data_IF_606948179935
#
_entry.id   IF_606948179935
#
_cell.length_a   1.000
_cell.length_b   1.000
_cell.length_c   1.000
_cell.angle_alpha   90.00
_cell.angle_beta   90.00
_cell.angle_gamma   90.00
#
_symmetry.space_group_name_H-M   'P 1'
#
loop_
_entity.id
_entity.type
_entity.pdbx_description
1 polymer ?
#
# COMPACT_ATOMS: atom_id res chain seq x y z
N UNK A 1 2.62 -13.58 17.87
CA UNK A 1 2.15 -11.94 16.68
C UNK A 1 1.62 -11.21 17.13
N UNK A 2 0.98 -10.80 18.53
CA UNK A 2 0.09 -9.61 18.99
C UNK A 2 1.26 -8.66 18.83
N UNK A 3 2.64 -8.84 19.69
CA UNK A 3 3.35 -7.78 19.51
C UNK A 3 4.23 -7.28 18.34
N UNK A 4 4.18 -8.06 17.93
CA UNK A 4 4.81 -7.70 16.19
C UNK A 4 3.70 -6.80 15.62
N UNK A 5 2.34 -7.01 15.31
CA UNK A 5 1.51 -6.33 15.08
C UNK A 5 0.91 -5.17 15.49
N UNK A 6 1.44 -5.13 16.63
CA UNK A 6 1.17 -3.59 17.18
C UNK A 6 2.65 -2.88 17.06
N UNK A 7 3.38 -3.32 17.37
CA UNK A 7 5.29 -2.95 16.65
C UNK A 7 4.87 -2.45 15.46
N UNK A 8 4.38 -3.01 14.24
CA UNK A 8 4.20 -2.87 12.96
C UNK A 8 3.37 -1.43 13.53
N UNK A 9 1.98 -1.22 13.31
CA UNK A 9 1.42 -0.47 13.96
C UNK A 9 1.63 1.00 14.18
N UNK A 10 2.57 0.99 15.86
CA UNK A 10 2.59 1.72 16.29
C UNK A 10 4.14 2.57 15.04
N UNK A 11 5.27 1.74 14.52
CA UNK A 11 6.05 2.62 14.12
C UNK A 11 5.34 3.18 12.47
N UNK A 12 4.38 2.25 12.22
CA UNK A 12 3.81 3.07 11.01
C UNK A 12 3.19 4.48 11.13
N UNK A 13 2.38 4.60 12.10
CA UNK A 13 1.98 5.72 13.17
C UNK A 13 2.94 7.14 13.08
N UNK A 14 3.80 6.48 13.69
CA UNK A 14 5.37 6.88 14.06
C UNK A 14 5.55 7.66 12.82
N UNK A 15 5.81 6.72 11.65
CA UNK A 15 6.46 6.96 10.35
C UNK A 15 5.72 7.69 9.52
N UNK A 16 4.39 7.86 9.42
CA UNK A 16 3.47 8.68 9.01
C UNK A 16 3.47 9.92 9.58
N UNK A 17 3.45 10.29 10.88
CA UNK A 17 3.60 11.00 11.53
C UNK A 17 4.91 11.86 11.41
N UNK A 18 6.12 11.30 11.63
CA UNK A 18 7.39 11.93 11.16
C UNK A 18 7.22 12.82 9.80
N UNK A 19 6.67 11.69 8.48
CA UNK A 19 6.44 12.28 7.45
C UNK A 19 5.68 14.02 6.95
N UNK A 20 4.44 13.79 8.17
CA UNK A 20 3.56 14.79 8.13
C UNK A 20 4.11 16.27 8.61
N UNK A 21 4.90 15.73 9.74
CA UNK A 21 5.75 16.96 10.62
C UNK A 21 6.45 17.27 9.41
N UNK A 22 7.61 16.52 8.71
CA UNK A 22 8.78 16.91 7.79
C UNK A 22 8.04 18.20 6.70
N UNK A 23 6.86 17.31 6.42
CA UNK A 23 5.88 18.17 5.50
C UNK A 23 5.28 19.88 5.59
N UNK A 24 4.93 19.87 7.09
CA UNK A 24 4.54 21.05 8.01
C UNK A 24 6.13 21.93 8.24
N UNK A 25 6.89 21.32 8.38
CA UNK A 25 7.99 22.10 8.73
C UNK A 25 8.69 23.14 7.15
N UNK A 26 8.59 22.10 5.97
CA UNK A 26 9.04 22.45 4.87
C UNK A 26 8.12 23.03 4.07
N UNK A 27 7.15 24.07 4.38
CA UNK A 27 6.06 24.98 4.08
C UNK A 27 5.26 24.13 2.73
N UNK A 28 5.27 22.81 2.86
CA UNK A 28 4.38 22.17 1.94
C UNK A 28 4.76 21.83 0.40
N UNK A 29 5.95 22.65 0.18
CA UNK A 29 6.29 22.03 -1.16
C UNK A 29 6.63 20.93 -1.28
N UNK A 30 6.87 19.92 -0.56
CA UNK A 30 7.17 18.44 -0.39
C UNK A 30 6.01 17.47 -0.47
N UNK A 31 5.13 17.49 -1.77
CA UNK A 31 3.99 16.71 -2.46
C UNK A 31 4.41 15.50 -1.96
N UNK A 32 5.53 14.55 -1.90
CA UNK A 32 5.84 13.18 -2.00
C UNK A 32 5.73 13.21 -0.88
N UNK A 33 6.19 13.76 0.47
CA UNK A 33 6.19 13.62 1.96
C UNK A 33 4.57 13.63 2.29
N UNK A 34 3.87 14.31 2.06
CA UNK A 34 2.65 14.28 2.42
C UNK A 34 1.82 13.12 2.02
N UNK A 35 1.41 12.68 0.51
CA UNK A 35 1.22 11.52 -0.13
C UNK A 35 1.46 10.36 0.39
N UNK A 36 3.46 10.25 0.78
CA UNK A 36 3.27 9.12 1.66
C UNK A 36 3.12 9.04 2.74
N UNK A 37 2.48 10.22 4.19
CA UNK A 37 2.68 10.24 4.88
C UNK A 37 0.80 9.54 5.40
N UNK A 38 -0.63 9.97 4.23
CA UNK A 38 -0.98 9.73 4.42
C UNK A 38 -1.54 7.77 3.71
N UNK A 39 -0.85 7.98 2.16
CA UNK A 39 -0.26 6.50 1.89
C UNK A 39 -0.60 5.13 3.30
N UNK A 40 1.02 5.85 3.92
CA UNK A 40 1.16 4.68 5.27
C UNK A 40 0.43 4.12 6.21
N UNK A 41 -0.19 5.88 6.43
CA UNK A 41 -1.07 5.57 7.60
C UNK A 41 -2.09 4.59 7.08
N UNK A 42 -2.92 4.89 6.32
CA UNK A 42 -3.77 4.04 5.30
C UNK A 42 -3.31 2.71 4.95
N UNK A 43 -2.11 2.23 4.53
CA UNK A 43 -1.66 0.99 4.64
C UNK A 43 -2.06 0.51 6.27
N UNK A 44 -1.78 0.91 7.47
CA UNK A 44 -1.30 0.40 8.92
C UNK A 44 -2.55 -0.04 8.91
N UNK A 45 -3.90 0.55 8.69
CA UNK A 45 -5.21 -0.14 8.89
C UNK A 45 -5.61 -1.72 8.68
N UNK A 46 -4.77 -2.50 7.91
CA UNK A 46 -4.44 -3.77 8.19
C UNK A 46 -4.59 -5.07 9.18
N UNK A 47 -3.41 -3.80 9.72
CA UNK A 47 -3.21 -4.48 11.16
C UNK A 47 -3.96 -4.81 12.25
N UNK A 48 -4.93 -3.82 12.39
CA UNK A 48 -6.15 -4.04 13.31
C UNK A 48 -7.00 -5.20 13.79
N UNK A 49 -7.24 -6.04 12.43
CA UNK A 49 -7.99 -7.17 12.63
C UNK A 49 -7.16 -8.58 13.19
N UNK A 50 -5.66 -8.51 12.70
CA UNK A 50 -4.98 -9.29 13.53
C UNK A 50 -4.66 -8.96 14.92
N UNK A 51 -3.98 -7.36 15.15
CA UNK A 51 -4.41 -7.50 16.75
C UNK A 51 -5.43 -7.85 17.67
N UNK A 52 -6.65 -7.52 16.89
CA UNK A 52 -7.59 -8.05 17.50
C UNK A 52 -8.02 -9.43 17.75
N UNK A 53 -7.77 -10.33 16.67
CA UNK A 53 -7.94 -11.39 16.71
C UNK A 53 -7.07 -12.08 17.21
N UNK A 54 -5.57 -11.55 17.89
CA UNK A 54 -4.53 -12.32 18.53
C UNK A 54 -5.11 -11.86 20.35
N UNK A 55 -5.94 -10.78 20.29
CA UNK A 55 -6.49 -10.11 21.60
C UNK A 55 -7.66 -11.12 22.24
N UNK A 56 -7.86 -12.16 21.71
CA UNK A 56 -8.95 -13.39 22.03
C UNK A 56 -10.01 -12.42 22.30
N UNK A 57 -10.52 -11.42 21.35
CA UNK A 57 -11.83 -10.99 21.04
C UNK A 57 -12.93 -11.39 20.15
N UNK A 58 -13.86 -12.14 20.45
CA UNK A 58 -14.82 -13.05 19.75
C UNK A 58 -15.33 -11.79 18.97
N UNK A 59 -14.98 -12.11 17.38
CA UNK A 59 -15.38 -11.43 16.10
C UNK A 59 -16.44 -12.12 15.68
N UNK A 60 -17.70 -11.68 15.21
CA UNK A 60 -18.75 -12.26 14.24
C UNK A 60 -17.84 -12.50 12.42
N UNK A 61 -18.69 -13.62 11.99
CA UNK A 61 -18.44 -13.19 10.43
C UNK A 61 -19.26 -11.50 10.08
N UNK A 62 -19.79 -11.19 10.62
CA UNK A 62 -20.81 -10.11 10.05
C UNK A 62 -19.67 -9.05 10.17
N UNK A 63 -18.89 -8.61 11.66
CA UNK A 63 -17.84 -7.73 11.57
C UNK A 63 -16.69 -7.81 11.05
N UNK A 64 -16.21 -8.84 10.71
CA UNK A 64 -15.08 -9.03 9.66
C UNK A 64 -15.62 -9.10 8.11
N UNK A 65 -16.18 -9.26 7.91
CA UNK A 65 -16.96 -8.50 6.71
C UNK A 65 -16.80 -7.15 6.43
N UNK A 66 -17.56 -6.46 7.59
CA UNK A 66 -17.65 -5.26 7.43
C UNK A 66 -15.95 -4.40 7.65
N UNK A 67 -15.34 -4.93 7.90
CA UNK A 67 -14.03 -4.53 8.45
C UNK A 67 -13.43 -4.54 7.16
N UNK A 68 -13.09 -5.95 6.10
CA UNK A 68 -12.47 -6.63 4.86
C UNK A 68 -12.70 -5.35 4.02
N UNK A 69 -14.04 -5.58 4.37
CA UNK A 69 -14.90 -3.93 3.61
C UNK A 69 -14.07 -2.65 3.25
N UNK A 70 -14.03 -2.48 4.64
CA UNK A 70 -13.24 -1.02 4.44
C UNK A 70 -11.73 -0.99 4.58
N UNK A 71 -11.08 -1.89 4.84
CA UNK A 71 -9.54 -2.16 4.75
C UNK A 71 -9.13 -2.11 3.30
N UNK A 72 -9.79 -3.16 2.55
CA UNK A 72 -9.20 -3.53 0.92
C UNK A 72 -9.54 -1.49 0.24
N UNK A 73 -10.64 -0.89 0.18
CA UNK A 73 -10.43 0.16 -0.20
C UNK A 73 -9.27 1.05 0.30
N UNK A 74 -9.31 1.00 1.69
CA UNK A 74 -8.41 1.85 2.57
C UNK A 74 -6.56 1.44 1.80
N UNK A 75 -6.28 0.30 1.86
CA UNK A 75 -5.55 0.06 1.61
C UNK A 75 -4.71 0.15 -0.08
N UNK A 76 -6.29 -0.19 -0.54
CA UNK A 76 -5.75 0.64 -2.20
C UNK A 76 -5.45 1.70 -2.76
N UNK A 77 -6.02 2.70 -1.51
CA UNK A 77 -5.98 4.23 -1.95
C UNK A 77 -4.48 4.55 -1.10
N UNK A 78 -4.00 3.83 0.18
CA UNK A 78 -2.39 3.68 0.20
C UNK A 78 -1.96 3.59 -0.70
N UNK A 79 -1.85 2.63 -1.23
CA UNK A 79 -1.07 2.19 -2.64
C UNK A 79 -0.48 3.36 -3.76
N UNK A 80 -1.97 3.87 -3.96
CA UNK A 80 -2.42 4.63 -4.93
C UNK A 80 -1.43 5.98 -4.41
N UNK A 81 -1.83 6.50 -3.72
CA UNK A 81 -1.24 7.74 -2.97
C UNK A 81 0.83 7.60 -2.52
N UNK A 82 1.07 6.15 -2.46
CA UNK A 82 2.77 5.93 -2.63
C UNK A 82 3.15 5.62 -4.50
N UNK A 83 2.22 5.77 -4.82
CA UNK A 83 2.17 5.84 -6.24
C UNK A 83 2.30 7.24 -6.96
N UNK A 84 1.58 7.53 -6.44
CA UNK A 84 1.46 8.70 -6.65
C UNK A 84 2.48 10.34 -6.04
N UNK A 85 2.89 9.81 -4.76
CA UNK A 85 4.05 9.87 -4.41
C UNK A 85 5.46 9.82 -4.86
N UNK A 86 5.58 8.81 -5.97
CA UNK A 86 6.86 8.12 -6.53
C UNK A 86 6.69 9.16 -7.77
N UNK A 87 5.58 9.29 -8.63
CA UNK A 87 5.67 9.82 -9.73
C UNK A 87 5.90 11.30 -9.64
N UNK A 88 5.46 11.80 -8.58
CA UNK A 88 5.87 13.26 -8.16
C UNK A 88 7.56 13.80 -8.14
N UNK A 89 8.60 12.47 -7.99
CA UNK A 89 9.73 12.61 -7.58
C UNK A 89 10.41 12.71 -9.17
N UNK A 90 9.76 11.55 -9.84
CA UNK A 90 10.38 10.57 -10.86
C UNK A 90 10.12 11.42 -12.52
N UNK A 91 8.82 11.96 -12.06
CA UNK A 91 8.33 12.93 -13.54
C UNK A 91 7.70 13.93 -13.18
N UNK A 92 8.00 14.92 -14.42
CA UNK A 92 6.61 15.63 -14.62
C UNK A 92 5.51 14.72 -15.15
N UNK A 93 4.06 15.15 -14.35
CA UNK A 93 3.05 14.43 -14.69
C UNK A 93 2.41 15.21 -16.01
N UNK A 94 2.57 14.25 -16.98
CA UNK A 94 1.34 14.27 -18.47
C UNK A 94 0.04 14.45 -18.14
N UNK A 95 -0.45 14.83 -18.08
CA UNK A 95 -2.33 15.36 -17.86
C UNK A 95 -2.85 14.14 -18.58
N UNK A 96 -2.93 13.55 -19.46
CA UNK A 96 -3.39 12.65 -20.16
C UNK A 96 -3.03 11.60 -19.17
N UNK A 97 -2.00 11.47 -18.61
CA UNK A 97 -1.69 10.18 -17.96
C UNK A 97 -2.69 10.36 -16.19
N UNK A 98 -2.22 11.62 -15.73
CA UNK A 98 -3.08 11.73 -14.52
C UNK A 98 -4.40 11.53 -14.79
N UNK A 99 -5.20 11.86 -15.50
CA UNK A 99 -6.43 11.70 -15.84
C UNK A 99 -7.07 10.70 -16.27
N UNK A 100 -5.98 9.30 -16.94
CA UNK A 100 -5.77 7.96 -17.13
C UNK A 100 -5.62 7.20 -15.50
N UNK A 101 -5.15 7.75 -14.58
CA UNK A 101 -4.56 6.85 -13.34
C UNK A 101 -5.83 7.43 -12.35
N UNK A 102 -6.42 8.87 -12.57
CA UNK A 102 -7.90 9.41 -11.69
C UNK A 102 -9.15 7.85 -12.34
N UNK A 103 -9.41 8.09 -13.20
CA UNK A 103 -10.35 7.68 -14.35
C UNK A 103 -10.07 6.01 -13.74
N UNK A 104 -8.68 5.33 -13.41
CA UNK A 104 -8.67 3.75 -13.08
C UNK A 104 -8.96 3.86 -11.62
N UNK A 105 -8.51 4.73 -10.59
CA UNK A 105 -8.51 4.97 -9.53
C UNK A 105 -10.22 5.19 -9.00
N UNK A 106 -10.50 5.84 -10.09
CA UNK A 106 -12.04 6.31 -9.29
C UNK A 106 -13.12 4.91 -9.87
N UNK A 107 -12.65 3.96 -11.02
CA UNK A 107 -13.54 2.98 -11.51
C UNK A 107 -13.03 2.07 -10.27
N UNK A 108 -12.36 1.39 -9.87
CA UNK A 108 -12.04 0.90 -8.68
C UNK A 108 -13.01 1.02 -7.71
N UNK A 109 -12.76 2.52 -7.02
CA UNK A 109 -13.21 3.02 -5.81
C UNK A 109 -14.97 2.54 -6.08
N UNK A 110 -14.99 2.68 -7.31
CA UNK A 110 -16.69 2.68 -8.04
C UNK A 110 -17.48 0.84 -7.78
N UNK A 111 -17.01 0.34 -8.10
CA UNK A 111 -16.55 -1.11 -8.05
C UNK A 111 -16.48 -1.48 -6.73
N UNK A 112 -15.97 -1.18 -6.19
CA UNK A 112 -15.78 -1.13 -4.71
C UNK A 112 -16.72 -0.92 -3.63
N UNK A 113 -17.48 0.02 -3.91
CA UNK A 113 -19.15 0.44 -2.79
C UNK A 113 -20.02 -0.39 -3.85
N UNK A 114 -19.80 -0.54 -5.41
CA UNK A 114 -20.84 -1.74 -5.58
C UNK A 114 -20.99 -3.02 -5.32
N UNK A 115 -20.10 -3.32 -5.24
CA UNK A 115 -19.47 -4.85 -4.43
C UNK A 115 -19.80 -5.36 -2.86
N UNK A 116 -19.53 -4.48 -2.52
CA UNK A 116 -20.16 -3.95 -0.57
C UNK A 116 -21.60 -3.43 -0.31
N UNK A 117 -22.20 -2.42 -1.27
CA UNK A 117 -23.43 -2.14 -1.20
C UNK A 117 -24.56 -3.95 -1.20
N UNK A 118 -23.59 -4.67 -2.02
CA UNK A 118 -24.30 -5.98 -2.59
C UNK A 118 -24.29 -7.23 -1.56
N UNK A 119 -23.63 -6.78 -0.49
CA UNK A 119 -23.36 -7.96 0.09
C UNK A 119 -22.85 -9.18 -0.19
N UNK A 120 -22.09 -8.91 -1.43
CA UNK A 120 -21.24 -9.91 -2.36
C UNK A 120 -19.78 -10.08 -2.13
N UNK A 121 -19.13 -9.06 -1.06
CA UNK A 121 -17.61 -9.04 -0.83
C UNK A 121 -16.91 -10.28 -0.79
N UNK A 122 -17.39 -10.94 0.04
CA UNK A 122 -17.07 -12.41 0.42
C UNK A 122 -18.01 -13.63 0.35
N UNK A 123 -18.89 -13.59 -0.02
CA UNK A 123 -20.01 -14.34 -0.28
C UNK A 123 -19.53 -15.39 -1.69
N UNK A 124 -18.86 -14.10 -2.90
CA UNK A 124 -18.38 -14.83 -4.26
C UNK A 124 -16.92 -14.17 -3.98
N UNK A 125 -16.06 -14.91 -4.91
CA UNK A 125 -14.50 -15.04 -4.83
C UNK A 125 -14.65 -13.72 -5.83
N UNK A 126 -15.64 -13.66 -6.59
CA UNK A 126 -15.56 -12.83 -8.11
C UNK A 126 -14.98 -11.02 -7.54
N UNK A 127 -15.08 -10.38 -6.60
CA UNK A 127 -14.76 -9.31 -6.22
C UNK A 127 -13.42 -9.26 -5.74
N UNK A 128 -12.66 -10.70 -5.07
CA UNK A 128 -11.24 -10.95 -4.69
C UNK A 128 -10.43 -10.83 -6.00
N UNK A 129 -11.32 -11.66 -7.19
CA UNK A 129 -10.48 -11.58 -8.14
C UNK A 129 -10.05 -10.12 -9.31
N UNK A 130 -11.30 -9.23 -9.17
CA UNK A 130 -11.43 -8.46 -9.56
C UNK A 130 -10.50 -8.00 -8.94
N UNK A 131 -10.59 -7.09 -8.24
CA UNK A 131 -9.73 -6.78 -7.39
C UNK A 131 -8.23 -6.84 -7.51
N UNK A 132 -8.04 -8.00 -7.66
CA UNK A 132 -6.68 -8.41 -7.42
C UNK A 132 -6.01 -7.82 -9.08
N UNK A 133 -6.73 -8.55 -9.59
CA UNK A 133 -6.30 -8.78 -11.28
C UNK A 133 -6.38 -7.22 -11.90
N UNK A 134 -7.61 -6.52 -11.57
CA UNK A 134 -7.49 -5.35 -12.29
C UNK A 134 -7.10 -4.29 -11.15
N UNK A 135 -6.62 -4.02 -10.18
CA UNK A 135 -6.17 -3.13 -9.24
C UNK A 135 -4.73 -3.45 -8.76
N UNK A 136 -5.21 -4.65 -7.54
CA UNK A 136 -3.71 -4.38 -6.89
C UNK A 136 -2.35 -5.07 -7.47
N UNK A 137 -2.67 -6.02 -8.24
CA UNK A 137 -1.82 -6.20 -8.94
C UNK A 137 -0.97 -5.47 -10.26
N UNK A 138 -1.57 -4.83 -11.13
CA UNK A 138 -1.33 -3.87 -11.44
C UNK A 138 -0.32 -2.93 -10.97
N UNK A 139 -1.17 -2.02 -9.89
CA UNK A 139 -0.80 -1.31 -8.98
C UNK A 139 0.82 -1.44 -8.53
N UNK A 140 1.10 -2.45 -8.23
CA UNK A 140 2.21 -3.17 -7.45
C UNK A 140 3.11 -3.08 -8.82
N UNK A 141 2.80 -4.16 -9.96
CA UNK A 141 3.66 -3.82 -11.16
C UNK A 141 3.90 -2.56 -11.84
N UNK A 142 3.26 -1.18 -12.07
CA UNK A 142 3.19 -0.18 -11.94
C UNK A 142 4.34 0.84 -11.18
N UNK A 143 4.28 0.34 -9.79
CA UNK A 143 4.96 0.81 -8.65
C UNK A 143 6.51 0.42 -9.30
N UNK A 144 6.81 -1.20 -9.31
CA UNK A 144 8.29 -1.79 -9.72
C UNK A 144 8.39 -1.00 -10.90
N UNK A 145 7.66 -0.63 -11.64
CA UNK A 145 8.18 -0.24 -13.16
C UNK A 145 8.91 1.32 -13.04
N UNK A 146 8.32 1.82 -11.99
CA UNK A 146 8.50 3.28 -11.87
C UNK A 146 10.00 3.19 -11.35
N UNK A 147 10.00 2.54 -9.62
CA UNK A 147 10.85 2.28 -8.90
C UNK A 147 12.31 2.02 -9.86
N UNK A 148 12.20 1.01 -10.67
CA UNK A 148 13.03 0.51 -11.89
C UNK A 148 13.59 1.89 -12.80
N UNK A 149 12.48 2.44 -13.57
CA UNK A 149 12.94 3.23 -13.78
C UNK A 149 14.01 4.33 -13.04
N UNK A 150 13.58 5.02 -12.14
CA UNK A 150 13.89 5.32 -10.71
C UNK A 150 15.33 5.20 -10.78
N UNK A 151 15.93 4.24 -10.52
CA UNK A 151 16.97 3.01 -10.75
C UNK A 151 17.87 3.25 -11.93
N UNK A 152 17.46 3.58 -12.64
CA UNK A 152 18.16 3.90 -13.78
C UNK A 152 18.79 5.38 -14.14
N UNK A 153 17.80 6.26 -13.38
CA UNK A 153 18.07 7.69 -13.96
C UNK A 153 19.04 8.44 -13.05
N UNK A 154 20.77 8.32 -13.21
CA UNK A 154 21.66 8.54 -12.77
C UNK A 154 21.48 10.07 -12.27
N UNK A 155 20.84 10.77 -12.69
CA UNK A 155 21.19 12.45 -12.50
C UNK A 155 20.16 12.90 -10.93
N UNK A 156 19.08 11.61 -10.54
CA UNK A 156 18.41 11.85 -8.97
C UNK A 156 19.31 11.41 -8.08
N UNK A 157 20.37 10.21 -7.87
CA UNK A 157 21.38 10.12 -7.22
C UNK A 157 22.18 10.84 -6.65
N UNK A 158 22.10 10.91 -5.52
CA UNK A 158 23.19 11.78 -4.16
C UNK A 158 23.74 10.38 -3.28
N UNK A 159 23.92 9.47 -3.20
CA UNK A 159 24.48 8.53 -2.24
C UNK A 159 23.85 6.96 -2.55
N UNK A 160 24.92 5.66 -2.16
CA UNK A 160 24.48 4.72 -2.05
C UNK A 160 23.45 4.36 -1.47
N UNK A 161 23.06 4.91 -0.21
CA UNK A 161 21.52 4.84 0.62
C UNK A 161 20.67 4.82 -0.26
N UNK A 162 20.61 5.50 -1.19
CA UNK A 162 19.36 5.71 -2.19
C UNK A 162 19.33 4.94 -2.76
N UNK A 163 20.47 4.11 -3.47
CA UNK A 163 20.02 2.83 -4.35
C UNK A 163 19.69 1.59 -3.26
N UNK A 164 20.07 1.20 -2.25
CA UNK A 164 19.90 0.01 -0.89
C UNK A 164 18.12 0.86 -0.60
N UNK A 165 17.70 1.79 -0.60
CA UNK A 165 16.72 2.37 -0.89
C UNK A 165 15.53 1.65 -1.71
N UNK A 166 15.64 2.09 -2.92
CA UNK A 166 15.05 1.91 -4.21
C UNK A 166 14.79 -0.13 -3.84
N UNK A 167 15.97 -0.59 -3.74
CA UNK A 167 15.83 -1.55 -3.88
C UNK A 167 14.89 -2.86 -3.07
N UNK A 168 14.97 -1.87 -1.89
CA UNK A 168 14.08 -2.58 -0.66
C UNK A 168 12.83 -1.95 -0.57
N UNK A 169 12.59 -0.99 -1.81
CA UNK A 169 11.06 -1.02 -1.93
C UNK A 169 10.97 -1.78 -3.01
N UNK A 170 11.74 -2.11 -3.54
CA UNK A 170 11.46 -3.46 -5.16
C UNK A 170 11.10 -4.42 -4.68
N UNK A 171 11.67 -4.78 -3.26
CA UNK A 171 11.35 -6.32 -2.59
C UNK A 171 9.89 -6.12 -1.60
N UNK A 172 9.24 -4.91 -1.18
CA UNK A 172 8.11 -4.49 -0.21
C UNK A 172 7.50 -5.04 -1.46
N UNK A 173 7.44 -4.40 -2.58
CA UNK A 173 6.16 -4.11 -3.58
C UNK A 173 6.30 -5.93 -4.20
N UNK A 174 7.35 -7.02 -4.72
CA UNK A 174 7.64 -7.58 -5.07
C UNK A 174 6.71 -8.88 -3.84
N UNK A 175 7.08 -8.65 -2.45
CA UNK A 175 6.39 -9.28 -2.02
C UNK A 175 4.83 -8.71 -1.98
N UNK A 176 4.32 -7.76 -2.44
CA UNK A 176 2.86 -7.58 -2.07
C UNK A 176 2.30 -8.37 -3.50
N UNK A 177 3.42 -8.58 -4.96
CA UNK A 177 2.57 -9.50 -5.52
C UNK A 177 2.56 -10.67 -5.35
N UNK A 178 3.37 -11.40 -4.32
CA UNK A 178 3.29 -13.05 -3.68
C UNK A 178 2.09 -13.05 -2.81
N UNK A 179 1.96 -11.88 -1.95
CA UNK A 179 0.68 -11.55 -1.16
C UNK A 179 -0.67 -11.74 -1.83
N UNK A 180 -0.49 -11.43 -3.35
CA UNK A 180 -1.55 -11.74 -4.06
C UNK A 180 -1.63 -12.73 -4.88
N UNK A 181 -0.86 -13.29 -4.63
CA UNK A 181 -1.11 -14.56 -5.32
C UNK A 181 -1.22 -15.68 -4.51
N UNK A 182 -1.06 -15.47 -2.95
CA UNK A 182 -1.53 -16.50 -1.70
C UNK A 182 -2.54 -16.23 -1.91
N UNK A 183 -3.20 -15.23 -1.59
CA UNK A 183 -5.04 -14.49 -1.44
C UNK A 183 -5.50 -15.81 -2.22
N UNK A 184 -5.44 -15.31 -4.19
CA UNK A 184 -5.73 -15.85 -5.32
C UNK A 184 -5.17 -17.71 -4.87
N UNK A 185 -4.58 -18.34 -4.34
CA UNK A 185 -4.24 -19.80 -3.89
C UNK A 185 -4.99 -20.29 -2.92
N UNK A 186 -5.41 -19.45 -2.38
CA UNK A 186 -6.11 -19.91 -1.04
C UNK A 186 -7.85 -19.85 -1.01
N UNK A 187 -7.97 -18.54 -2.20
CA UNK A 187 -9.24 -18.19 -2.54
C UNK A 187 -9.75 -19.52 -3.48
N UNK A 188 -9.07 -20.31 -4.02
CA UNK A 188 -9.63 -21.48 -5.36
C UNK A 188 -9.14 -22.90 -4.51
N UNK A 189 -8.42 -22.66 -3.40
CA UNK A 189 -8.60 -24.24 -2.62
C UNK A 189 -9.82 -24.40 -1.39
N UNK A 190 -10.57 -23.06 -0.71
CA UNK A 190 -11.16 -23.18 -0.15
C UNK A 190 -12.54 -23.25 -0.59
N UNK A 191 -13.69 -23.50 0.07
CA UNK A 191 -15.07 -23.20 -0.73
C UNK A 191 -15.20 -21.56 -0.84
N UNK A 192 -16.45 -21.30 -1.45
CA UNK A 192 -16.61 -19.63 -1.82
C UNK A 192 -17.03 -19.26 -0.33
N UNK A 193 -17.62 -20.04 0.79
CA UNK A 193 -18.11 -19.80 1.94
C UNK A 193 -17.14 -19.16 3.16
N UNK A 194 -15.80 -20.34 3.19
CA UNK A 194 -15.10 -20.46 4.12
C UNK A 194 -13.34 -19.84 3.75
N UNK A 195 -13.23 -19.46 1.93
CA UNK A 195 -12.01 -19.26 1.83
C UNK A 195 -11.17 -18.09 2.48
N UNK A 196 -12.23 -16.84 2.81
CA UNK A 196 -11.74 -15.41 3.54
C UNK A 196 -11.30 -16.16 5.06
N UNK A 197 -11.92 -16.93 5.70
CA UNK A 197 -11.44 -17.46 6.93
C UNK A 197 -9.91 -18.23 6.94
N UNK A 198 -9.66 -19.20 5.87
CA UNK A 198 -8.61 -19.79 5.35
C UNK A 198 -7.22 -18.18 5.17
N UNK A 199 -7.59 -16.91 4.57
CA UNK A 199 -7.22 -15.88 4.32
C UNK A 199 -7.01 -15.27 5.49
N UNK A 200 -8.05 -15.07 6.54
CA UNK A 200 -7.81 -14.71 7.70
C UNK A 200 -6.72 -14.86 8.76
N UNK A 201 -7.12 -16.40 8.36
CA UNK A 201 -6.30 -17.12 10.09
C UNK A 201 -5.11 -17.38 9.34
N UNK A 202 -4.09 -17.06 8.23
CA UNK A 202 -3.27 -17.38 7.66
C UNK A 202 -1.89 -16.34 8.29
N UNK A 203 -1.29 -17.00 9.33
CA UNK A 203 -0.25 -16.93 9.89
C UNK A 203 0.93 -16.17 8.59
N UNK A 204 1.22 -16.76 7.78
CA UNK A 204 1.90 -16.68 6.42
C UNK A 204 1.60 -15.73 5.84
N UNK A 205 0.47 -15.26 5.50
CA UNK A 205 -0.02 -14.02 5.28
C UNK A 205 0.09 -13.06 5.90
N UNK A 206 0.00 -13.00 7.47
CA UNK A 206 -0.09 -11.98 8.25
C UNK A 206 1.87 -10.92 8.29
N UNK A 207 2.54 -12.48 8.32
CA UNK A 207 4.02 -12.03 8.42
C UNK A 207 4.68 -11.57 7.02
N UNK A 208 4.04 -11.83 5.85
CA UNK A 208 4.18 -11.41 5.07
C UNK A 208 3.71 -9.93 4.00
N UNK A 209 2.60 -9.27 5.11
CA UNK A 209 2.03 -8.03 4.94
C UNK A 209 2.67 -7.15 5.96
N UNK A 210 3.18 -7.81 7.15
CA UNK A 210 3.71 -6.81 8.08
C UNK A 210 5.20 -6.86 7.79
N UNK A 211 6.10 -7.83 7.17
CA UNK A 211 7.81 -7.36 6.60
C UNK A 211 7.55 -6.57 5.28
N UNK A 212 6.75 -6.49 4.28
CA UNK A 212 5.95 -5.66 3.24
C UNK A 212 5.89 -4.18 3.39
N UNK A 213 5.47 -4.55 4.89
CA UNK A 213 4.53 -2.98 5.53
C UNK A 213 6.32 -2.34 6.07
N UNK A 214 7.33 -3.00 7.13
CA UNK A 214 8.67 -3.09 7.21
C UNK A 214 9.34 -2.68 6.66
N UNK A 215 9.25 -3.27 5.28
CA UNK A 215 10.59 -3.30 4.08
C UNK A 215 9.87 -1.77 3.46
N UNK A 216 8.69 -1.41 3.34
CA UNK A 216 8.38 -0.12 2.45
C UNK A 216 8.90 1.00 3.54
N UNK A 217 8.68 1.29 4.60
CA UNK A 217 9.43 2.09 5.74
C UNK A 217 10.71 1.99 5.62
N UNK A 218 11.34 0.97 5.50
CA UNK A 218 12.99 1.33 5.85
C UNK A 218 13.64 1.57 3.57
N UNK A 219 12.90 0.92 2.88
CA UNK A 219 13.08 2.02 1.48
C UNK A 219 13.12 3.07 1.83
N UNK A 220 11.75 3.75 2.45
CA UNK A 220 11.29 5.24 2.41
C UNK A 220 12.32 5.52 3.21
N UNK A 221 12.82 5.07 4.20
CA UNK A 221 14.18 6.35 5.21
C UNK A 221 15.00 6.15 4.36
N UNK A 222 15.54 5.17 3.69
CA UNK A 222 16.94 5.46 2.65
C UNK A 222 16.69 6.25 1.63
N UNK A 223 15.29 6.82 1.01
CA UNK A 223 14.88 7.69 -0.26
C UNK A 223 14.61 9.07 0.15
N UNK A 224 14.20 9.37 1.43
CA UNK A 224 13.26 10.48 2.09
C UNK A 224 14.16 11.65 1.82
N UNK A 225 15.62 11.81 1.90
CA UNK A 225 16.40 12.85 1.64
C UNK A 225 16.70 13.20 0.00
N UNK A 226 16.75 11.99 -0.26
CA UNK A 226 16.77 12.21 -1.92
C UNK A 226 15.70 13.00 -2.61
N UNK A 227 14.45 12.62 -1.97
CA UNK A 227 13.53 13.08 -2.82
C UNK A 227 12.82 14.53 -2.72
N UNK A 228 13.25 14.82 -0.80
CA UNK A 228 12.85 15.95 -0.51
C UNK A 228 14.09 17.52 -1.21
N UNK A 229 15.00 16.81 -1.67
CA UNK A 229 15.96 17.73 -2.26
C UNK A 229 15.59 17.94 -4.19
N UNK A 230 14.81 16.61 -4.15
CA UNK A 230 14.20 16.66 -5.92
C UNK A 230 12.94 17.42 -6.19
N UNK A 231 12.14 17.63 -5.31
CA UNK A 231 10.83 17.97 -5.12
C UNK A 231 11.14 19.77 -4.88
N UNK A 232 12.17 19.90 -4.05
CA UNK A 232 12.57 21.48 -3.54
C UNK A 232 12.80 22.25 -5.02
N UNK A 233 13.87 21.56 -5.44
CA UNK A 233 14.81 22.41 -7.00
C UNK A 233 13.81 22.24 -7.76
N UNK A 234 12.97 21.37 -7.77
CA UNK A 234 11.40 21.73 -9.12
C UNK A 234 10.18 23.18 -8.75
N UNK A 235 10.13 23.15 -7.34
CA UNK A 235 9.27 24.29 -7.13
C UNK A 235 10.07 25.42 -7.29
N UNK A 236 11.74 25.51 -7.80
CA UNK A 236 12.20 26.44 -7.78
C UNK A 236 12.19 27.20 -9.51
N UNK A 237 11.87 25.68 -9.99
CA UNK A 237 12.44 25.60 -11.87
C UNK A 237 11.13 26.59 -12.98
#
# INVERSE_FOLDING_TARGET
MLYFSLATLLLGIAGAGYLLLEWIHHRRERRFALLWSVGLFLLFWFQIPAILSHANQSFTLTDFNIFFSFAFPISFVGNLLIYAGILSVTRPSSPRRAITFVVWAAVATILFFFFFANQNTISSRAPTFIFIFLFFMPLHILVLVELRRWWKSQELFTTRACYLGIAVLMASYALGIFQNVFVLDRSLRFPPEFWFLAVADSSALFIMQSLGTLLLLVGFFFVHQSCCKISHNRVKS
#
